data_IF_090994811978
#
_entry.id   IF_090994811978
#
_cell.length_a   1.000
_cell.length_b   1.000
_cell.length_c   1.000
_cell.angle_alpha   90.00
_cell.angle_beta   90.00
_cell.angle_gamma   90.00
#
_symmetry.space_group_name_H-M   'P 1'
#
loop_
_entity.id
_entity.type
_entity.pdbx_description
1 polymer ?
#
# COMPACT_ATOMS: atom_id res chain seq x y z
N UNK A 1 -39.33 17.59 40.18
CA UNK A 1 -37.90 18.40 40.08
C UNK A 1 -37.29 16.55 39.76
N UNK A 2 -38.11 15.75 40.48
CA UNK A 2 -36.89 14.22 40.01
C UNK A 2 -36.97 13.66 38.82
N UNK A 3 -38.23 14.13 37.78
CA UNK A 3 -38.09 13.43 36.70
C UNK A 3 -37.13 14.36 35.67
N UNK A 4 -37.20 15.38 36.19
CA UNK A 4 -36.55 16.19 34.89
C UNK A 4 -34.84 15.62 35.20
N UNK A 5 -34.18 15.61 36.79
CA UNK A 5 -33.43 14.99 37.47
C UNK A 5 -32.78 13.98 36.28
N UNK A 6 -34.06 12.79 36.37
CA UNK A 6 -33.90 11.54 36.12
C UNK A 6 -33.45 11.83 34.46
N UNK A 7 -34.15 12.67 33.75
CA UNK A 7 -34.20 12.29 32.46
C UNK A 7 -32.99 13.25 31.97
N UNK A 8 -32.60 13.97 32.31
CA UNK A 8 -31.19 14.63 32.56
C UNK A 8 -30.76 13.91 32.15
N UNK A 9 -30.27 12.80 33.52
CA UNK A 9 -29.15 11.77 33.92
C UNK A 9 -28.96 10.41 32.79
N UNK A 10 -29.91 10.52 32.42
CA UNK A 10 -30.50 9.44 31.13
C UNK A 10 -29.72 10.02 29.70
N UNK A 11 -30.10 11.20 29.35
CA UNK A 11 -29.92 11.85 28.26
C UNK A 11 -28.24 11.75 28.39
N UNK A 12 -27.92 12.15 29.66
CA UNK A 12 -25.82 12.58 29.58
C UNK A 12 -25.68 11.51 29.47
N UNK A 13 -26.24 10.06 30.42
CA UNK A 13 -25.39 8.50 29.85
C UNK A 13 -25.57 8.15 28.46
N UNK A 14 -26.41 8.12 27.78
CA UNK A 14 -26.61 7.87 26.81
C UNK A 14 -25.40 8.75 25.49
N UNK A 15 -25.82 10.41 25.57
CA UNK A 15 -24.77 10.62 25.29
C UNK A 15 -23.04 10.35 25.53
N UNK A 16 -22.88 10.09 26.49
CA UNK A 16 -21.86 9.92 26.85
C UNK A 16 -21.37 8.34 26.29
N UNK A 17 -22.27 7.37 25.79
CA UNK A 17 -22.29 6.33 25.55
C UNK A 17 -22.51 6.44 23.43
N UNK A 18 -22.16 7.40 23.25
CA UNK A 18 -22.59 7.80 22.02
C UNK A 18 -20.98 8.27 21.37
N UNK A 19 -20.63 8.90 22.50
CA UNK A 19 -19.05 9.87 22.49
C UNK A 19 -17.85 8.60 21.88
N UNK A 20 -17.12 9.00 21.11
CA UNK A 20 -15.80 8.28 20.65
C UNK A 20 -14.50 8.25 21.67
N UNK A 21 -14.80 8.61 23.18
CA UNK A 21 -14.18 8.53 23.98
C UNK A 21 -14.92 7.26 24.94
N UNK A 22 -16.04 7.10 25.43
CA UNK A 22 -16.61 5.74 25.53
C UNK A 22 -16.54 4.31 25.11
N UNK A 23 -16.64 4.62 22.93
CA UNK A 23 -16.39 3.43 22.42
C UNK A 23 -14.73 2.94 22.01
N UNK A 24 -13.79 3.70 22.80
CA UNK A 24 -12.60 3.76 22.18
C UNK A 24 -11.77 2.56 22.92
N UNK A 25 -11.51 1.53 22.22
CA UNK A 25 -10.22 0.58 22.31
C UNK A 25 -9.29 0.87 22.44
N UNK A 26 -8.30 0.24 23.21
CA UNK A 26 -6.77 0.25 23.12
C UNK A 26 -6.36 0.00 21.19
N UNK A 27 -6.82 -0.76 20.67
CA UNK A 27 -6.65 -0.95 19.22
C UNK A 27 -7.18 0.26 18.23
N UNK A 28 -7.57 1.17 18.70
CA UNK A 28 -8.27 2.84 18.02
C UNK A 28 -6.62 3.46 18.25
N UNK A 29 -6.15 3.42 19.82
CA UNK A 29 -5.26 4.15 19.94
C UNK A 29 -4.26 4.06 19.38
N UNK A 30 -3.87 2.41 19.38
CA UNK A 30 -2.57 2.22 18.58
C UNK A 30 -2.80 2.33 16.92
N UNK A 31 -3.45 2.28 16.62
CA UNK A 31 -3.58 2.20 15.46
C UNK A 31 -3.74 3.91 15.21
N UNK A 32 -4.57 4.86 15.32
CA UNK A 32 -4.75 6.18 15.31
C UNK A 32 -2.93 6.92 15.34
N UNK A 33 -2.34 5.95 16.03
CA UNK A 33 -0.77 6.85 16.62
C UNK A 33 -0.05 6.20 15.41
N UNK A 34 -0.52 5.26 14.64
CA UNK A 34 0.33 4.48 13.59
C UNK A 34 0.40 4.86 12.56
N UNK A 35 -1.26 5.85 12.24
CA UNK A 35 -1.18 6.74 11.41
C UNK A 35 -0.66 7.91 11.19
N UNK A 36 -0.70 8.71 12.61
CA UNK A 36 -0.17 10.07 12.98
C UNK A 36 1.56 9.72 12.51
N UNK A 37 1.93 8.44 12.62
CA UNK A 37 3.55 8.32 12.50
C UNK A 37 3.55 8.18 10.93
N UNK A 38 2.42 7.89 9.91
CA UNK A 38 3.05 7.38 8.84
C UNK A 38 2.69 8.97 7.92
N UNK A 39 1.89 9.67 8.53
CA UNK A 39 1.33 10.86 7.93
C UNK A 39 2.67 11.90 8.56
N UNK A 40 3.33 11.93 9.50
CA UNK A 40 4.84 12.29 10.19
C UNK A 40 6.09 12.04 9.24
N UNK A 41 5.87 10.28 8.73
CA UNK A 41 6.92 9.72 7.83
C UNK A 41 6.91 10.55 6.23
N UNK A 42 5.68 10.98 5.92
CA UNK A 42 5.61 11.78 4.74
C UNK A 42 5.89 13.04 4.19
N UNK A 43 5.73 13.45 5.80
CA UNK A 43 5.46 15.05 5.68
C UNK A 43 7.25 15.41 5.94
N UNK A 44 7.39 15.22 7.49
CA UNK A 44 9.01 15.31 7.45
C UNK A 44 9.77 14.93 7.34
N UNK A 45 9.87 13.54 6.79
CA UNK A 45 11.28 12.95 5.98
C UNK A 45 10.58 12.32 4.38
N UNK A 46 9.80 12.66 3.70
CA UNK A 46 9.44 13.15 2.37
C UNK A 46 8.95 11.44 1.52
N UNK A 47 9.04 10.54 2.61
CA UNK A 47 8.84 9.39 2.27
C UNK A 47 7.26 8.87 1.39
N UNK A 48 7.36 9.16 0.09
CA UNK A 48 6.46 8.39 -0.74
C UNK A 48 4.77 8.95 -0.66
N UNK A 49 4.86 10.59 -0.13
CA UNK A 49 4.22 11.54 0.15
C UNK A 49 2.99 11.20 -0.68
N UNK A 50 2.69 11.19 -1.93
CA UNK A 50 1.36 11.15 -2.60
C UNK A 50 0.89 9.75 -1.90
N UNK A 51 1.33 8.64 -1.65
CA UNK A 51 0.68 7.39 -1.01
C UNK A 51 0.42 7.35 0.56
N UNK A 52 1.78 7.59 1.59
CA UNK A 52 1.88 7.66 2.95
C UNK A 52 0.43 8.72 3.51
N UNK A 53 0.63 9.37 2.79
CA UNK A 53 -0.53 10.84 3.45
C UNK A 53 -2.16 10.36 3.37
N UNK A 54 -2.20 9.91 1.94
CA UNK A 54 -3.83 8.97 1.80
C UNK A 54 -4.05 8.10 2.74
N UNK A 55 -2.90 6.88 2.84
CA UNK A 55 -2.78 5.79 3.59
C UNK A 55 -3.20 6.06 4.98
N UNK A 56 -2.17 7.17 5.55
CA UNK A 56 -2.24 7.13 6.68
C UNK A 56 -3.45 8.22 7.39
N UNK A 57 -3.85 8.97 6.54
CA UNK A 57 -5.38 9.64 6.84
C UNK A 57 -6.54 8.54 6.76
N UNK A 58 -6.56 7.46 6.12
CA UNK A 58 -7.29 6.42 5.78
C UNK A 58 -7.22 5.74 7.10
N UNK A 59 -6.02 5.14 7.50
CA UNK A 59 -6.10 4.72 9.05
C UNK A 59 -6.30 5.35 10.53
N UNK A 60 -6.49 6.82 9.68
CA UNK A 60 -6.87 7.29 11.21
C UNK A 60 -8.92 7.46 10.87
N UNK A 61 -9.19 7.91 9.72
CA UNK A 61 -10.78 7.69 9.49
C UNK A 61 -11.13 6.75 9.90
N UNK A 62 -10.56 5.64 9.50
CA UNK A 62 -11.30 4.11 9.52
C UNK A 62 -11.19 3.32 11.01
N UNK A 63 -10.23 4.09 12.40
CA UNK A 63 -10.42 3.99 13.75
C UNK A 63 -10.72 4.95 14.13
N UNK A 64 -11.35 5.70 14.13
CA UNK A 64 -12.14 6.77 14.44
C UNK A 64 -13.40 5.70 15.69
N UNK A 65 -12.97 6.29 17.09
CA UNK A 65 -14.38 5.09 17.33
C UNK A 65 -15.43 6.15 17.68
N UNK A 66 -16.78 5.10 17.06
CA UNK A 66 -17.74 5.38 17.02
C UNK A 66 -18.68 4.57 17.52
N UNK A 67 -19.73 4.49 17.83
CA UNK A 67 -20.77 3.44 17.95
C UNK A 67 -21.63 2.87 16.87
N UNK A 68 -21.32 1.93 16.33
CA UNK A 68 -22.03 1.08 15.25
C UNK A 68 -22.96 0.71 15.64
N UNK A 69 -23.55 0.68 16.15
CA UNK A 69 -25.05 1.03 16.85
C UNK A 69 -25.85 2.03 16.41
N UNK A 70 -25.29 3.20 16.51
CA UNK A 70 -26.03 4.64 16.03
C UNK A 70 -26.20 4.32 14.76
N UNK A 71 -25.88 4.12 13.87
CA UNK A 71 -26.14 4.04 12.44
C UNK A 71 -25.14 5.84 11.61
N UNK A 72 -23.90 5.77 12.63
CA UNK A 72 -23.18 7.10 12.23
C UNK A 72 -22.77 6.70 10.60
N UNK A 73 -23.16 6.94 9.44
CA UNK A 73 -22.93 6.74 7.94
C UNK A 73 -21.63 6.87 7.86
N UNK A 74 -20.23 7.42 8.60
CA UNK A 74 -18.81 7.61 8.27
C UNK A 74 -18.08 6.73 8.20
N UNK A 75 -18.27 5.30 8.14
CA UNK A 75 -17.08 4.20 8.08
C UNK A 75 -16.79 3.40 6.98
N UNK A 76 -15.35 3.11 6.37
CA UNK A 76 -15.43 2.30 5.20
C UNK A 76 -16.71 0.92 4.95
N UNK A 77 -16.67 0.32 6.30
CA UNK A 77 -17.58 -0.97 6.00
C UNK A 77 -19.21 -0.80 5.95
N UNK A 78 -19.31 1.02 6.21
CA UNK A 78 -20.62 1.28 6.07
C UNK A 78 -21.33 1.61 4.69
N UNK A 79 -22.02 0.77 4.24
CA UNK A 79 -22.95 1.05 2.87
C UNK A 79 -23.47 2.09 2.68
N UNK A 80 -23.20 2.99 1.73
CA UNK A 80 -23.62 4.39 1.86
C UNK A 80 -22.99 5.56 1.87
N UNK A 81 -21.70 5.23 2.84
CA UNK A 81 -20.56 6.44 3.47
C UNK A 81 -19.84 6.64 2.32
N UNK A 82 -19.64 7.92 2.04
CA UNK A 82 -18.49 8.12 1.26
C UNK A 82 -17.37 7.39 1.18
N UNK A 83 -16.94 6.72 1.97
CA UNK A 83 -15.79 6.16 2.46
C UNK A 83 -15.61 4.68 1.39
N UNK A 84 -17.08 4.12 1.92
CA UNK A 84 -17.42 3.16 1.13
C UNK A 84 -17.52 2.85 -0.38
N UNK A 85 -17.91 4.13 -0.80
CA UNK A 85 -18.30 4.33 -2.21
C UNK A 85 -16.80 4.34 -2.65
N UNK A 86 -16.02 5.06 -2.20
CA UNK A 86 -14.37 5.45 -2.68
C UNK A 86 -13.94 3.95 -2.82
N UNK A 87 -13.49 3.02 -0.93
CA UNK A 87 -13.50 2.02 -1.11
C UNK A 87 -13.99 0.56 -2.03
N UNK A 88 -15.10 1.09 -2.69
CA UNK A 88 -15.46 0.45 -4.22
C UNK A 88 -15.00 -0.06 -5.68
N UNK A 89 -14.02 1.39 -5.19
CA UNK A 89 -13.22 1.12 -6.27
C UNK A 89 -12.03 0.65 -5.91
N UNK A 90 -11.47 0.04 -4.97
CA UNK A 90 -10.43 -1.36 -4.69
C UNK A 90 -10.99 -2.59 -4.50
N UNK A 91 -12.39 -2.85 -4.37
CA UNK A 91 -12.90 -3.86 -4.33
C UNK A 91 -13.33 -4.27 -5.56
N UNK A 92 -14.04 -3.36 -6.65
CA UNK A 92 -14.57 -3.59 -7.37
C UNK A 92 -13.21 -4.06 -8.24
N UNK A 93 -12.15 -3.49 -8.12
CA UNK A 93 -11.07 -3.82 -8.97
C UNK A 93 -10.56 -2.39 -9.71
N UNK A 94 -11.31 -1.42 -10.31
CA UNK A 94 -11.28 -0.57 -11.46
C UNK A 94 -9.96 0.40 -11.12
N UNK A 95 -9.62 0.83 -9.40
CA UNK A 95 -8.74 1.62 -9.16
C UNK A 95 -6.82 0.92 -9.66
N UNK A 96 -6.70 -0.05 -9.40
CA UNK A 96 -5.26 -0.35 -9.96
C UNK A 96 -5.30 -0.65 -11.35
N UNK A 97 -5.88 -1.43 -12.18
CA UNK A 97 -6.12 -1.13 -13.74
C UNK A 97 -5.67 0.39 -13.95
N UNK A 98 -6.31 1.47 -13.61
CA UNK A 98 -6.29 2.86 -13.93
C UNK A 98 -4.96 3.41 -13.46
N UNK A 99 -4.32 2.99 -12.40
CA UNK A 99 -3.29 3.24 -11.66
C UNK A 99 -2.05 2.94 -12.73
N UNK A 100 -2.48 1.45 -13.08
CA UNK A 100 -1.38 0.60 -13.76
C UNK A 100 -1.55 1.64 -15.39
N UNK A 101 -2.34 1.83 -15.74
CA UNK A 101 -2.34 2.69 -16.70
C UNK A 101 -1.57 3.85 -16.91
N UNK A 102 -1.69 4.17 -16.08
CA UNK A 102 -0.89 5.75 -15.66
C UNK A 102 0.88 5.55 -15.55
N UNK A 103 0.77 4.55 -15.07
CA UNK A 103 2.28 4.19 -14.69
C UNK A 103 3.14 4.03 -16.12
N UNK A 104 2.11 2.85 -16.98
CA UNK A 104 2.57 2.41 -18.36
C UNK A 104 2.76 3.76 -18.98
N UNK A 105 1.71 5.44 -19.02
CA UNK A 105 1.97 6.43 -19.89
C UNK A 105 3.14 7.19 -19.18
N UNK A 106 3.51 6.66 -18.27
CA UNK A 106 4.77 7.69 -17.87
C UNK A 106 5.30 6.90 -18.15
N UNK A 107 5.80 5.77 -18.37
CA UNK A 107 7.08 4.77 -18.04
C UNK A 107 7.58 5.36 -19.25
N UNK A 108 9.02 5.47 -19.36
CA UNK A 108 10.19 5.64 -20.61
C UNK A 108 10.54 4.03 -20.81
N UNK A 109 10.08 3.22 -22.29
CA UNK A 109 10.90 2.40 -22.51
C UNK A 109 12.43 2.43 -23.29
N UNK A 110 12.51 3.66 -23.48
CA UNK A 110 14.16 3.83 -24.64
C UNK A 110 14.91 3.31 -23.94
N UNK A 111 15.16 3.09 -22.46
CA UNK A 111 16.22 2.47 -21.66
C UNK A 111 16.55 0.83 -21.62
N UNK A 112 15.25 0.70 -21.90
CA UNK A 112 14.84 -1.34 -21.61
C UNK A 112 15.29 -1.53 -23.29
N UNK A 113 13.99 -0.57 -24.13
CA UNK A 113 15.18 -0.76 -25.75
C UNK A 113 16.63 -0.59 -26.04
N UNK A 114 16.99 0.07 -25.86
CA UNK A 114 18.35 0.57 -26.22
C UNK A 114 19.52 -0.50 -25.39
N UNK A 115 18.95 -1.32 -24.31
CA UNK A 115 20.18 -2.58 -23.70
C UNK A 115 18.66 -3.68 -23.25
N UNK A 116 18.55 -4.40 -24.07
CA UNK A 116 17.35 -5.32 -23.97
C UNK A 116 17.86 -6.67 -22.58
N UNK A 117 19.48 -6.82 -22.74
CA UNK A 117 19.89 -7.51 -21.28
C UNK A 117 19.10 -7.35 -20.37
N UNK A 118 18.83 -6.01 -20.07
CA UNK A 118 18.23 -5.12 -18.34
C UNK A 118 17.03 -6.02 -18.47
N UNK A 119 16.01 -6.74 -18.97
CA UNK A 119 15.21 -7.52 -18.92
C UNK A 119 15.18 -8.63 -18.44
N UNK A 120 16.25 -9.27 -18.28
CA UNK A 120 16.87 -10.22 -18.04
C UNK A 120 16.85 -10.07 -15.94
N UNK A 121 17.47 -8.71 -16.13
CA UNK A 121 17.65 -8.34 -14.47
C UNK A 121 16.54 -8.20 -13.81
N UNK A 122 15.67 -7.57 -14.51
CA UNK A 122 14.39 -7.13 -14.32
C UNK A 122 13.61 -8.84 -13.66
N UNK A 123 13.73 -9.72 -14.78
CA UNK A 123 13.08 -10.96 -14.53
C UNK A 123 13.86 -11.58 -12.98
N UNK A 124 15.16 -11.59 -12.71
CA UNK A 124 16.16 -12.03 -12.03
C UNK A 124 15.25 -11.19 -10.66
N UNK A 125 15.04 -10.44 -10.28
CA UNK A 125 14.63 -9.69 -9.27
C UNK A 125 13.10 -9.76 -8.85
N UNK A 126 12.10 -11.03 -9.41
CA UNK A 126 11.21 -11.40 -9.60
C UNK A 126 11.15 -12.21 -8.70
N UNK A 127 12.26 -13.04 -8.54
CA UNK A 127 12.95 -14.13 -7.43
C UNK A 127 12.49 -13.47 -6.42
N UNK A 128 12.67 -12.63 -5.78
CA UNK A 128 12.01 -11.81 -4.58
C UNK A 128 10.53 -12.22 -3.97
N UNK A 129 9.70 -11.88 -4.93
CA UNK A 129 8.18 -12.51 -4.86
C UNK A 129 8.30 -14.24 -4.60
N UNK A 130 8.95 -15.29 -4.75
CA UNK A 130 8.89 -16.21 -4.66
C UNK A 130 9.79 -16.75 -3.48
N UNK A 131 10.74 -15.97 -2.96
CA UNK A 131 11.35 -15.78 -1.72
C UNK A 131 10.59 -15.53 -0.78
N UNK A 132 9.43 -13.99 -0.71
CA UNK A 132 8.86 -13.92 -0.01
C UNK A 132 7.33 -14.78 0.14
N UNK A 133 7.25 -15.08 -0.85
CA UNK A 133 6.45 -16.79 -0.72
C UNK A 133 6.73 -18.07 -0.38
N UNK A 134 7.31 -18.19 -0.24
CA UNK A 134 8.28 -19.51 0.14
C UNK A 134 8.37 -19.18 2.19
N UNK A 135 8.86 -18.38 2.18
CA UNK A 135 8.89 -17.41 3.32
C UNK A 135 7.44 -17.56 4.42
N UNK A 136 6.62 -17.17 3.66
CA UNK A 136 5.48 -16.91 3.73
C UNK A 136 4.21 -18.40 4.40
N UNK A 137 4.85 -19.41 3.42
CA UNK A 137 4.62 -20.51 3.81
C UNK A 137 4.85 -21.18 4.59
N UNK A 138 6.19 -20.73 5.04
CA UNK A 138 7.20 -21.70 6.19
C UNK A 138 6.57 -20.86 7.79
N UNK A 139 6.11 -19.73 7.35
CA UNK A 139 5.68 -19.25 8.13
C UNK A 139 4.08 -20.02 9.06
N UNK A 140 3.66 -20.73 7.95
CA UNK A 140 1.75 -21.32 8.03
C UNK A 140 1.24 -20.41 7.65
N UNK A 141 1.39 -18.89 6.82
CA UNK A 141 0.43 -18.61 5.75
C UNK A 141 -0.16 -19.93 4.86
N UNK A 142 -1.98 -19.57 4.36
CA UNK A 142 -2.25 -20.38 3.67
C UNK A 142 -1.73 -19.56 2.34
N UNK A 143 -1.88 -20.63 1.18
CA UNK A 143 -1.22 -20.48 -0.29
C UNK A 143 -1.84 -19.06 -0.91
N UNK A 144 -3.05 -18.56 -0.63
CA UNK A 144 -3.64 -17.87 -1.10
C UNK A 144 -2.92 -16.57 -0.24
N UNK A 145 -2.97 -16.67 0.75
CA UNK A 145 -2.52 -15.19 1.59
C UNK A 145 -0.62 -15.39 1.20
N UNK A 146 0.24 -16.38 1.43
CA UNK A 146 1.55 -16.52 0.95
C UNK A 146 1.44 -16.02 -0.57
N UNK A 147 0.64 -16.23 -1.24
CA UNK A 147 0.50 -15.89 -2.74
C UNK A 147 0.29 -13.82 -2.39
N UNK A 148 -0.87 -13.81 -2.07
CA UNK A 148 -1.02 -11.71 -1.72
C UNK A 148 0.41 -11.24 -1.34
N UNK A 149 0.87 -11.75 0.31
CA UNK A 149 2.32 -11.99 0.84
C UNK A 149 3.16 -11.60 -0.46
N UNK A 150 4.01 -12.45 -0.92
CA UNK A 150 5.05 -12.36 -2.03
C UNK A 150 5.17 -11.59 -2.94
N UNK A 151 3.48 -11.11 -3.67
CA UNK A 151 3.99 -9.94 -4.52
C UNK A 151 4.54 -8.85 -3.80
N UNK A 152 4.71 -8.71 -2.40
CA UNK A 152 5.50 -7.23 -2.04
C UNK A 152 6.99 -7.26 -2.41
N UNK A 153 7.45 -8.73 -2.48
CA UNK A 153 9.02 -8.64 -3.12
C UNK A 153 8.80 -8.26 -4.36
N UNK A 154 7.82 -8.30 -5.24
CA UNK A 154 7.94 -7.59 -6.87
C UNK A 154 8.40 -5.69 -6.49
N UNK A 155 7.79 -5.36 -5.16
CA UNK A 155 8.17 -3.85 -5.16
C UNK A 155 7.10 -2.58 -5.85
N UNK A 156 6.34 -3.37 -6.22
CA UNK A 156 5.26 -2.93 -7.01
C UNK A 156 3.98 -2.96 -6.05
N UNK A 157 3.46 -1.52 -5.99
CA UNK A 157 2.42 -1.25 -5.02
C UNK A 157 0.80 -1.59 -5.44
N UNK A 158 0.24 -1.30 -7.07
CA UNK A 158 -0.64 -0.94 -7.69
C UNK A 158 -0.98 -2.73 -7.73
N UNK A 159 0.18 -3.56 -8.33
CA UNK A 159 0.02 -5.20 -8.37
C UNK A 159 -0.16 -5.87 -6.88
N UNK A 160 0.42 -4.92 -6.06
CA UNK A 160 0.23 -5.91 -4.79
C UNK A 160 -1.33 -5.49 -3.98
N UNK A 161 -1.84 -4.65 -4.41
CA UNK A 161 -3.27 -3.92 -4.21
C UNK A 161 -4.28 -4.93 -5.04
N UNK A 162 -3.77 -5.05 -6.11
CA UNK A 162 -4.68 -5.73 -7.03
C UNK A 162 -4.89 -7.25 -6.80
N UNK A 163 -3.81 -8.00 -6.38
CA UNK A 163 -3.60 -9.50 -6.25
C UNK A 163 -4.20 -9.37 -5.32
N UNK A 164 -3.41 -8.90 -3.88
CA UNK A 164 -4.13 -9.31 -2.39
C UNK A 164 -5.92 -8.78 -2.12
N UNK A 165 -6.21 -7.85 -2.98
CA UNK A 165 -7.99 -7.70 -3.11
C UNK A 165 -8.73 -9.29 -4.18
N UNK A 166 -7.63 -10.01 -4.69
CA UNK A 166 -8.30 -10.71 -5.27
C UNK A 166 -8.21 -12.50 -4.53
N UNK A 167 -7.11 -12.57 -3.96
CA UNK A 167 -6.44 -13.68 -3.15
C UNK A 167 -6.63 -13.45 -1.61
N UNK A 168 -6.44 -12.84 -1.22
CA UNK A 168 -6.38 -12.67 0.43
C UNK A 168 -6.88 -10.99 1.32
N UNK A 169 -8.52 -10.53 0.52
CA UNK A 169 -8.66 -9.29 1.10
C UNK A 169 -8.72 -8.95 2.53
N UNK A 170 -8.52 -10.04 3.34
CA UNK A 170 -8.50 -9.82 4.66
C UNK A 170 -7.36 -9.25 5.03
N UNK A 171 -6.21 -9.10 4.24
CA UNK A 171 -5.09 -8.97 4.28
C UNK A 171 -4.48 -7.58 4.06
N UNK A 172 -5.48 -7.51 2.94
CA UNK A 172 -4.78 -6.24 1.60
C UNK A 172 -4.29 -5.04 2.75
N UNK A 173 -5.16 -4.64 3.44
CA UNK A 173 -4.93 -3.14 4.17
C UNK A 173 -3.35 -3.64 5.16
N UNK A 174 -3.34 -4.75 5.29
CA UNK A 174 -1.46 -4.68 5.85
C UNK A 174 -0.83 -4.96 4.94
N UNK A 175 -1.08 -5.20 3.83
CA UNK A 175 -0.03 -5.82 2.27
C UNK A 175 -0.26 -4.39 1.82
N UNK A 176 -0.34 -3.60 1.40
CA UNK A 176 -0.84 -2.12 0.82
C UNK A 176 0.00 -1.39 1.97
N UNK A 177 -0.02 -1.32 3.53
CA UNK A 177 0.63 -0.52 4.12
C UNK A 177 1.77 -0.96 4.12
N UNK A 178 2.75 -2.18 4.09
CA UNK A 178 3.10 -3.11 4.01
C UNK A 178 4.31 -3.22 2.64
N UNK A 179 4.02 -2.94 1.64
CA UNK A 179 4.82 -2.94 0.53
C UNK A 179 4.60 -1.26 -0.20
N UNK A 180 4.34 -0.27 0.30
CA UNK A 180 4.50 1.43 0.31
C UNK A 180 5.44 1.57 1.11
N UNK A 181 5.28 1.12 2.88
CA UNK A 181 6.47 1.37 3.39
C UNK A 181 7.67 0.79 2.97
N UNK A 182 8.19 -0.54 2.66
CA UNK A 182 8.61 -0.76 2.59
C UNK A 182 9.70 -0.30 0.94
N UNK A 183 8.99 0.17 0.22
CA UNK A 183 9.55 0.62 -1.58
C UNK A 183 9.79 2.14 -0.87
N UNK A 184 9.56 2.62 0.30
CA UNK A 184 10.36 3.73 0.41
C UNK A 184 11.60 4.06 1.49
N UNK A 185 11.25 2.61 1.81
CA UNK A 185 13.12 2.28 2.52
C UNK A 185 13.48 1.20 1.77
N UNK A 186 13.43 1.54 0.54
CA UNK A 186 14.83 0.96 -0.56
C UNK A 186 15.83 2.02 -0.88
N UNK A 187 15.92 3.38 -0.41
CA UNK A 187 17.12 3.87 -0.05
C UNK A 187 18.27 3.57 1.22
N UNK A 188 17.23 2.89 2.34
CA UNK A 188 18.15 2.57 3.22
C UNK A 188 18.86 0.93 2.67
N UNK A 189 17.78 0.19 2.23
CA UNK A 189 18.28 -1.10 2.39
C UNK A 189 18.79 -1.49 1.41
N UNK A 190 18.96 -1.12 0.07
CA UNK A 190 19.31 -1.58 -1.25
C UNK A 190 20.99 -1.05 -1.32
N UNK A 191 21.75 0.20 -0.58
CA UNK A 191 22.92 0.68 -0.37
C UNK A 191 23.91 -0.37 0.37
N UNK A 192 23.26 -0.62 1.59
CA UNK A 192 23.83 -1.40 2.10
C UNK A 192 23.71 -3.63 1.46
N UNK A 193 23.15 -3.68 0.94
CA UNK A 193 22.94 -5.00 0.34
C UNK A 193 23.74 -4.79 -0.91
N UNK A 194 24.17 -4.24 -1.52
CA UNK A 194 25.33 -3.89 -2.70
C UNK A 194 26.46 -3.62 -2.16
N UNK A 195 26.60 -2.89 -0.79
CA UNK A 195 27.86 -3.01 -0.08
C UNK A 195 28.35 -4.31 0.03
N UNK A 196 27.42 -5.32 0.45
CA UNK A 196 27.88 -6.67 1.04
C UNK A 196 28.48 -7.04 -0.44
N UNK A 197 27.43 -7.51 -1.42
CA UNK A 197 27.46 -8.40 -2.49
C UNK A 197 28.16 -8.04 -3.79
N UNK A 198 28.68 -6.82 -3.49
CA UNK A 198 29.56 -6.32 -4.80
C UNK A 198 30.59 -5.86 -4.27
N UNK A 199 31.77 -6.31 -5.63
CA UNK A 199 33.35 -5.76 -5.18
C UNK A 199 32.92 -4.23 -5.63
N UNK A 200 34.44 -3.24 -5.38
CA UNK A 200 34.37 -2.22 -5.42
C UNK A 200 35.00 -2.32 -7.11
N UNK A 201 35.44 -3.38 -7.82
CA UNK A 201 35.93 -3.84 -9.27
C UNK A 201 35.06 -3.33 -10.33
N UNK A 202 34.22 -4.15 -9.74
CA UNK A 202 32.47 -4.00 -10.34
C UNK A 202 31.96 -2.61 -10.53
N UNK A 203 31.69 -2.29 -9.20
CA UNK A 203 31.30 -0.57 -9.02
C UNK A 203 31.86 0.14 -10.00
N UNK A 204 32.75 -0.03 -10.16
CA UNK A 204 33.86 0.66 -11.04
C UNK A 204 33.66 0.54 -12.54
N UNK A 205 33.12 -0.09 -13.06
CA UNK A 205 32.90 -0.75 -14.47
C UNK A 205 31.98 0.38 -15.37
N UNK A 206 32.78 0.89 -16.48
CA UNK A 206 31.88 2.27 -17.24
C UNK A 206 30.82 1.44 -17.75
N UNK A 207 29.79 1.68 -17.89
CA UNK A 207 28.84 1.80 -19.13
C UNK A 207 28.78 2.46 -20.04
N UNK A 208 28.29 1.71 -21.30
CA UNK A 208 28.31 2.39 -22.09
C UNK A 208 26.77 3.42 -22.30
N UNK A 209 27.32 4.41 -23.63
CA UNK A 209 25.73 5.19 -23.22
C UNK A 209 24.56 4.39 -24.03
N UNK A 210 23.38 4.31 -24.04
CA UNK A 210 22.59 4.24 -24.50
C UNK A 210 22.38 3.95 -25.99
N UNK A 211 22.25 3.51 -26.86
CA UNK A 211 21.73 3.65 -28.24
C UNK A 211 20.55 4.47 -28.24
N UNK A 212 20.82 5.26 -29.46
CA UNK A 212 19.26 5.93 -29.98
C UNK A 212 18.12 4.67 -30.40
N UNK A 213 17.55 4.69 -30.06
CA UNK A 213 15.87 4.42 -30.31
C UNK A 213 14.87 5.55 -31.07
N UNK A 214 14.58 4.37 -32.05
CA UNK A 214 14.04 5.24 -33.38
C UNK A 214 12.16 5.28 -32.43
N UNK A 215 11.33 6.27 -33.33
CA UNK A 215 9.99 6.59 -32.67
C UNK A 215 9.51 5.04 -33.03
N UNK A 216 9.53 4.46 -34.07
CA UNK A 216 9.04 3.44 -34.49
C UNK A 216 9.20 2.18 -33.80
N UNK A 217 9.79 2.10 -32.86
CA UNK A 217 10.74 0.76 -31.89
C UNK A 217 9.90 1.37 -30.87
N UNK A 218 9.87 2.26 -30.56
CA UNK A 218 8.93 2.71 -29.18
C UNK A 218 7.21 2.31 -29.40
N UNK A 219 6.88 2.79 -30.35
CA UNK A 219 5.58 2.53 -30.67
C UNK A 219 5.39 1.19 -30.41
N UNK A 220 5.94 0.10 -31.79
CA UNK A 220 5.61 -1.34 -31.68
C UNK A 220 6.22 -1.91 -30.42
N UNK A 221 6.97 -1.76 -29.72
CA UNK A 221 7.40 -2.31 -28.68
C UNK A 221 6.12 -2.65 -28.11
N UNK A 222 5.29 -1.68 -27.14
CA UNK A 222 4.34 -2.11 -25.89
C UNK A 222 3.32 -3.39 -27.01
N UNK A 223 3.29 -3.44 -28.58
CA UNK A 223 2.13 -4.03 -29.31
C UNK A 223 3.00 -5.17 -29.68
N UNK A 224 4.10 -5.92 -29.34
CA UNK A 224 4.62 -6.97 -29.68
C UNK A 224 5.47 -7.44 -28.88
N UNK A 225 5.80 -6.87 -27.33
CA UNK A 225 6.67 -6.92 -26.68
C UNK A 225 5.91 -7.30 -24.91
#
# INVERSE_FOLDING_TARGET
MGDFVTFLGHNLADFWQYTGFANATVGHAVMILVGLIFIYLAIAKEFEPMLLIPIGFGILIGNIPFNLTAGLQVGIYEQGSVLNILYQGVTSGWYPPLIFLGIGAMTDFSALISNPKLMLIGAAAQFGIFGAYVIALMIGFEPNQAGAIGIIGGADGPTAIFLSSKLAPNLMGAIAVSAYSYMALVPVIQPPVMRLLTTNKERLIRMKPPRVVSHTEKVIFPIVG
#
